data_IF_813456928260
#
_entry.id   IF_813456928260
#
_cell.length_a   1.000
_cell.length_b   1.000
_cell.length_c   1.000
_cell.angle_alpha   90.00
_cell.angle_beta   90.00
_cell.angle_gamma   90.00
#
_symmetry.space_group_name_H-M   'P 1'
#
loop_
_entity.id
_entity.type
_entity.pdbx_description
1 polymer ?
#
# COMPACT_ATOMS: atom_id res chain seq x y z
N UNK A 1 11.20 15.66 31.46
CA UNK A 1 10.08 16.19 31.41
C UNK A 1 9.13 15.34 31.23
N UNK A 2 7.88 14.70 32.22
CA UNK A 2 7.11 13.66 32.06
C UNK A 2 6.13 14.10 31.01
N UNK A 3 5.89 12.86 30.75
CA UNK A 3 4.84 13.09 29.37
C UNK A 3 3.40 13.83 29.64
N UNK A 4 3.17 13.88 31.44
CA UNK A 4 1.64 14.60 32.04
C UNK A 4 1.95 16.01 32.12
N UNK A 5 3.68 16.60 31.63
CA UNK A 5 4.32 17.88 32.07
C UNK A 5 4.07 18.46 30.45
N UNK A 6 4.35 17.92 29.42
CA UNK A 6 4.57 17.72 28.32
C UNK A 6 2.91 18.48 27.79
N UNK A 7 1.84 17.36 28.04
CA UNK A 7 1.10 16.98 27.98
C UNK A 7 -0.18 18.84 28.44
N UNK A 8 0.71 18.90 29.70
CA UNK A 8 -0.26 20.43 29.93
C UNK A 8 0.28 21.40 29.33
N UNK A 9 2.04 21.25 28.84
CA UNK A 9 2.30 22.40 28.07
C UNK A 9 1.29 22.24 26.80
N UNK A 10 1.24 21.87 25.82
CA UNK A 10 0.85 21.84 24.68
C UNK A 10 -0.93 21.84 24.84
N UNK A 11 -1.80 21.59 26.13
CA UNK A 11 -3.02 22.65 26.58
C UNK A 11 -2.78 23.77 26.90
N UNK A 12 -1.76 24.12 27.40
CA UNK A 12 -1.60 25.91 27.72
C UNK A 12 -1.43 26.52 26.45
N UNK A 13 -0.69 26.19 25.67
CA UNK A 13 -0.09 26.51 24.45
C UNK A 13 -1.46 26.55 22.92
N UNK A 14 -2.46 25.99 23.44
CA UNK A 14 -3.46 25.86 22.23
C UNK A 14 -4.21 27.03 21.47
N UNK A 15 -4.38 27.77 21.96
CA UNK A 15 -5.27 29.20 21.57
C UNK A 15 -4.13 30.04 20.91
N UNK A 16 -2.75 29.88 21.34
CA UNK A 16 -1.60 30.68 20.64
C UNK A 16 -1.26 29.74 19.30
N UNK A 17 -1.80 28.61 19.67
CA UNK A 17 -1.31 27.73 17.74
C UNK A 17 -2.20 27.79 16.90
N UNK A 18 -3.73 27.98 17.46
CA UNK A 18 -4.60 28.29 16.91
C UNK A 18 -4.65 29.73 15.99
N UNK A 19 -4.23 30.63 16.35
CA UNK A 19 -3.90 31.87 15.85
C UNK A 19 -2.70 31.85 14.44
N UNK A 20 -1.82 30.78 14.80
CA UNK A 20 -0.82 30.64 13.82
C UNK A 20 -0.77 29.90 12.37
N UNK A 21 -0.55 30.45 11.56
CA UNK A 21 -0.74 29.57 10.42
C UNK A 21 0.67 29.33 9.56
N UNK A 22 0.96 28.07 9.45
CA UNK A 22 2.43 27.98 8.88
C UNK A 22 2.16 27.75 7.15
N UNK A 23 3.04 28.87 7.08
CA UNK A 23 2.58 28.44 5.19
C UNK A 23 3.57 27.67 4.66
N UNK A 24 3.08 26.97 3.43
CA UNK A 24 4.22 25.85 2.68
C UNK A 24 5.48 25.96 2.34
N UNK A 25 6.62 25.22 2.60
CA UNK A 25 7.61 25.64 2.14
C UNK A 25 7.59 26.04 0.56
N UNK A 26 8.75 26.66 0.74
CA UNK A 26 8.95 26.86 -0.92
C UNK A 26 9.58 25.70 -1.43
N UNK A 27 9.74 25.61 -3.18
CA UNK A 27 10.07 24.06 -3.23
C UNK A 27 11.67 23.65 -2.95
N UNK A 28 12.98 24.81 -3.14
CA UNK A 28 14.04 25.09 -2.25
C UNK A 28 14.55 24.46 -1.32
N UNK A 29 13.40 25.18 -0.01
CA UNK A 29 13.36 24.80 1.38
C UNK A 29 13.16 23.22 1.51
N UNK A 30 12.10 22.78 0.69
CA UNK A 30 11.44 21.83 0.74
C UNK A 30 12.78 20.34 0.10
N UNK A 31 13.37 20.56 -0.74
CA UNK A 31 14.45 20.33 -1.16
C UNK A 31 15.25 19.89 -0.49
N UNK A 32 15.64 21.13 -0.06
CA UNK A 32 16.57 20.96 1.30
C UNK A 32 16.57 20.23 2.59
N UNK A 33 15.28 20.44 3.09
CA UNK A 33 14.87 19.77 4.11
C UNK A 33 14.79 18.28 3.92
N UNK A 34 14.24 17.56 2.84
CA UNK A 34 13.86 16.30 2.51
C UNK A 34 15.51 15.71 2.46
N UNK A 35 16.44 16.46 1.53
CA UNK A 35 17.90 15.92 1.38
C UNK A 35 18.46 15.64 2.49
N UNK A 36 18.21 16.35 3.63
CA UNK A 36 19.36 16.55 4.78
C UNK A 36 18.39 15.55 6.04
N UNK A 37 16.90 15.08 5.79
CA UNK A 37 16.18 14.29 7.06
C UNK A 37 15.37 13.36 6.00
N UNK A 38 15.36 13.37 5.15
CA UNK A 38 14.34 11.85 4.79
C UNK A 38 15.28 10.50 4.88
N UNK A 39 14.57 9.46 5.16
CA UNK A 39 15.56 8.02 5.53
C UNK A 39 15.99 7.56 3.86
N UNK A 40 14.82 8.56 2.93
CA UNK A 40 16.04 7.65 1.70
C UNK A 40 17.53 8.05 1.09
N UNK A 41 17.72 9.68 1.69
CA UNK A 41 19.04 10.01 1.71
C UNK A 41 19.99 9.87 2.53
N UNK A 42 19.88 8.69 3.31
CA UNK A 42 20.97 8.19 4.24
C UNK A 42 21.57 6.80 3.21
N UNK A 43 22.62 7.39 2.70
CA UNK A 43 23.62 6.69 1.68
C UNK A 43 24.24 5.37 3.11
N UNK A 44 24.33 5.22 3.97
CA UNK A 44 24.95 3.94 4.56
C UNK A 44 23.86 3.35 4.82
N UNK A 45 22.35 2.99 4.93
CA UNK A 45 21.06 2.22 4.32
C UNK A 45 21.02 1.42 2.80
N UNK A 46 21.82 1.87 2.19
CA UNK A 46 21.59 1.28 0.86
C UNK A 46 22.88 0.49 0.13
N UNK A 47 22.65 -0.66 -0.92
CA UNK A 47 24.03 -0.73 -1.22
C UNK A 47 23.42 -1.43 -2.33
N UNK A 48 24.23 -2.26 -3.64
CA UNK A 48 23.84 -2.73 -4.51
C UNK A 48 23.54 -3.93 -4.79
N UNK A 49 22.74 -4.60 -5.20
CA UNK A 49 22.02 -6.10 -5.26
C UNK A 49 23.45 -6.69 -6.23
N UNK A 50 23.30 -7.72 -5.82
CA UNK A 50 24.86 -8.68 -5.76
C UNK A 50 24.45 -9.10 -7.68
N UNK A 51 23.14 -10.12 -7.41
CA UNK A 51 23.00 -10.92 -8.75
C UNK A 51 22.06 -10.99 -8.94
N UNK A 52 21.06 -11.11 -10.01
CA UNK A 52 19.68 -11.19 -10.90
C UNK A 52 19.49 -9.89 -11.76
N UNK A 53 18.07 -9.77 -12.25
CA UNK A 53 17.92 -8.74 -13.05
C UNK A 53 18.14 -7.15 -12.74
N UNK A 54 18.49 -7.03 -11.11
CA UNK A 54 18.37 -5.92 -11.06
C UNK A 54 20.06 -5.43 -10.50
N UNK A 55 21.11 -6.75 -10.79
CA UNK A 55 22.56 -6.77 -10.49
C UNK A 55 23.28 -5.33 -10.62
N UNK A 56 24.18 -4.68 -9.60
CA UNK A 56 24.74 -3.50 -9.71
C UNK A 56 23.52 -2.35 -9.19
N UNK A 57 22.19 -2.11 -9.60
CA UNK A 57 21.11 -1.29 -9.12
C UNK A 57 21.43 -1.14 -7.48
N UNK A 58 21.21 -0.27 -6.64
CA UNK A 58 21.43 0.34 -5.43
C UNK A 58 19.70 0.04 -4.99
N UNK A 59 20.08 -0.22 -3.76
CA UNK A 59 18.52 -0.33 -2.83
C UNK A 59 18.69 -0.46 -1.44
N UNK A 60 17.96 -0.29 -0.66
CA UNK A 60 18.40 -0.30 1.14
C UNK A 60 18.70 -2.15 1.22
N UNK A 61 19.48 -2.13 2.32
CA UNK A 61 19.84 -3.64 2.59
C UNK A 61 19.00 -4.79 2.84
N UNK A 62 17.87 -4.15 3.82
CA UNK A 62 16.30 -5.32 4.20
C UNK A 62 16.18 -5.70 2.55
N UNK A 63 15.75 -4.81 1.27
CA UNK A 63 15.39 -5.36 0.22
C UNK A 63 16.36 -6.18 -0.57
N UNK A 64 17.44 -5.67 -0.29
CA UNK A 64 18.76 -6.32 -1.15
C UNK A 64 18.89 -7.77 -0.61
N UNK A 65 19.13 -7.62 0.71
CA UNK A 65 19.16 -9.06 1.08
C UNK A 65 17.95 -9.68 1.15
N UNK A 66 16.60 -9.57 1.01
CA UNK A 66 15.59 -10.30 0.46
C UNK A 66 15.59 -10.81 -0.83
N UNK A 67 16.07 -9.97 -1.59
CA UNK A 67 15.88 -10.56 -3.08
C UNK A 67 17.29 -11.33 -3.54
N UNK A 68 17.90 -11.61 -2.65
CA UNK A 68 19.34 -12.42 -2.38
C UNK A 68 19.08 -13.63 -1.73
N UNK A 69 17.56 -14.11 -1.62
CA UNK A 69 17.91 -14.98 -0.58
C UNK A 69 17.59 -16.37 -1.16
N UNK A 70 17.72 -17.79 -0.85
CA UNK A 70 17.63 -19.06 -1.87
C UNK A 70 16.15 -19.77 -1.69
N UNK A 71 15.57 -20.11 -2.45
CA UNK A 71 14.49 -20.64 -2.60
C UNK A 71 14.20 -21.64 -1.50
N UNK A 72 13.14 -21.74 -0.97
CA UNK A 72 12.51 -22.50 0.50
C UNK A 72 12.40 -24.05 -0.50
N UNK A 73 12.21 -24.00 -1.88
CA UNK A 73 11.63 -25.30 -2.34
C UNK A 73 12.49 -26.26 -2.85
N UNK A 74 12.17 -27.39 -2.56
CA UNK A 74 13.20 -28.36 -2.62
C UNK A 74 13.57 -28.73 -4.50
N UNK A 75 14.92 -29.34 -4.66
CA UNK A 75 15.29 -29.01 -6.10
C UNK A 75 14.17 -30.88 -6.58
N UNK A 76 14.34 -31.17 -5.63
CA UNK A 76 13.50 -32.90 -6.47
C UNK A 76 12.10 -32.70 -6.34
N UNK A 77 11.43 -31.27 -6.26
CA UNK A 77 9.53 -31.32 -5.54
C UNK A 77 8.58 -31.76 -7.09
N UNK A 78 8.13 -32.98 -6.58
CA UNK A 78 7.02 -33.52 -7.57
C UNK A 78 6.37 -32.37 -8.26
N UNK A 79 6.30 -31.81 -9.70
CA UNK A 79 5.35 -30.80 -9.80
C UNK A 79 4.28 -30.98 -10.85
N UNK A 80 3.78 -32.40 -10.38
CA UNK A 80 2.53 -32.58 -10.64
C UNK A 80 1.23 -31.97 -10.03
N UNK A 81 0.80 -31.38 -11.02
CA UNK A 81 -0.42 -30.09 -10.66
C UNK A 81 -1.82 -30.85 -9.64
N UNK A 82 -1.88 -30.17 -8.56
CA UNK A 82 -3.25 -30.75 -7.88
C UNK A 82 -4.22 -29.96 -8.61
N UNK A 83 -3.64 -28.62 -8.69
CA UNK A 83 -4.96 -27.49 -9.55
C UNK A 83 -4.42 -27.25 -10.88
N UNK A 84 -5.19 -26.85 -12.20
CA UNK A 84 -5.37 -26.28 -13.32
C UNK A 84 -5.84 -25.33 -13.27
N UNK A 85 -5.43 -24.21 -13.73
CA UNK A 85 -6.33 -23.14 -14.11
C UNK A 85 -6.47 -22.05 -14.80
N UNK A 86 -7.39 -21.30 -15.21
CA UNK A 86 -6.65 -20.32 -16.36
C UNK A 86 -5.93 -18.93 -16.18
N UNK A 87 -6.59 -18.72 -14.12
CA UNK A 87 -5.97 -17.28 -13.98
C UNK A 87 -5.70 -18.08 -12.47
N UNK A 88 -4.36 -17.90 -11.94
CA UNK A 88 -3.87 -18.03 -10.60
C UNK A 88 -3.79 -16.81 -9.87
N UNK A 89 -4.58 -15.81 -8.55
CA UNK A 89 -4.63 -15.04 -8.28
C UNK A 89 -3.92 -15.44 -7.02
N UNK A 90 -2.59 -14.38 -6.83
CA UNK A 90 -1.83 -15.17 -5.05
C UNK A 90 -1.57 -13.26 -4.34
N UNK A 91 -2.84 -13.52 -3.40
CA UNK A 91 -3.18 -12.32 -2.76
C UNK A 91 -4.62 -12.03 -2.73
N UNK A 92 -4.61 -11.94 -1.06
CA UNK A 92 -6.25 -12.15 -0.89
C UNK A 92 -6.55 -10.85 -0.26
N UNK A 93 -5.86 -9.71 -0.36
CA UNK A 93 -6.22 -8.50 -0.51
C UNK A 93 -6.75 -7.50 -1.64
N UNK A 94 -7.41 -6.38 -1.68
CA UNK A 94 -8.40 -5.53 -2.38
C UNK A 94 -8.01 -5.77 -4.20
N UNK A 95 -7.04 -5.16 -4.68
CA UNK A 95 -6.01 -5.91 -5.99
C UNK A 95 -6.61 -7.18 -6.45
N UNK A 96 -5.66 -8.34 -5.33
CA UNK A 96 -6.25 -9.92 -5.79
C UNK A 96 -7.90 -10.09 -5.94
N UNK A 97 -8.91 -9.78 -4.91
CA UNK A 97 -9.90 -9.92 -4.75
C UNK A 97 -10.49 -9.30 -6.14
N UNK A 98 -10.32 -7.94 -6.08
CA UNK A 98 -10.46 -7.45 -7.87
C UNK A 98 -10.08 -8.00 -8.65
N UNK A 99 -9.09 -8.57 -8.67
CA UNK A 99 -8.35 -9.08 -9.94
C UNK A 99 -9.75 -10.74 -10.48
N UNK A 100 -9.58 -11.51 -9.59
CA UNK A 100 -10.48 -12.74 -9.28
C UNK A 100 -11.78 -12.09 -9.57
N UNK A 101 -12.44 -11.17 -9.26
CA UNK A 101 -13.90 -11.29 -9.55
C UNK A 101 -13.82 -10.90 -11.29
N UNK A 102 -12.87 -9.77 -11.51
CA UNK A 102 -13.07 -9.21 -12.70
C UNK A 102 -12.47 -10.30 -13.90
N UNK A 103 -11.45 -11.74 -13.67
CA UNK A 103 -11.38 -12.41 -14.46
C UNK A 103 -12.30 -13.50 -14.16
N UNK A 104 -13.14 -14.06 -13.27
CA UNK A 104 -14.37 -14.63 -12.95
C UNK A 104 -15.22 -14.61 -14.07
N UNK A 105 -15.77 -12.93 -13.69
CA UNK A 105 -16.65 -12.15 -14.77
C UNK A 105 -16.38 -12.27 -16.12
N UNK A 106 -15.32 -12.44 -16.73
CA UNK A 106 -15.26 -13.13 -18.08
C UNK A 106 -15.03 -14.10 -18.49
N UNK A 107 -15.56 -15.45 -17.88
CA UNK A 107 -15.66 -16.57 -17.80
C UNK A 107 -14.40 -17.55 -16.61
N UNK A 108 -13.33 -16.44 -17.03
CA UNK A 108 -12.11 -17.61 -16.78
C UNK A 108 -11.93 -18.09 -15.24
N UNK A 109 -11.95 -19.71 -15.42
CA UNK A 109 -11.21 -20.95 -14.38
C UNK A 109 -10.00 -19.72 -13.29
N UNK A 110 -10.54 -19.42 -12.16
CA UNK A 110 -9.54 -18.94 -11.13
C UNK A 110 -9.79 -19.47 -9.98
N UNK A 111 -8.34 -19.26 -9.32
CA UNK A 111 -7.98 -19.72 -7.95
C UNK A 111 -7.42 -18.65 -7.68
N UNK A 112 -8.05 -17.90 -6.47
CA UNK A 112 -7.02 -17.46 -5.47
C UNK A 112 -6.58 -17.71 -4.18
N UNK A 113 -5.03 -17.38 -4.04
CA UNK A 113 -4.61 -18.61 -3.17
C UNK A 113 -4.13 -16.69 -2.26
N UNK A 114 -4.18 -16.97 -0.69
CA UNK A 114 -3.50 -16.38 0.31
C UNK A 114 -2.64 -16.95 1.27
N UNK A 115 -1.56 -16.70 1.65
CA UNK A 115 -1.18 -16.90 3.16
C UNK A 115 -1.91 -16.30 4.43
N UNK A 116 -2.58 -15.62 4.10
CA UNK A 116 -3.55 -14.92 5.44
C UNK A 116 -4.92 -15.64 5.47
N UNK A 117 -6.04 -14.84 5.78
CA UNK A 117 -7.32 -15.46 5.61
C UNK A 117 -8.19 -14.27 4.76
N UNK A 118 -8.75 -14.66 4.16
CA UNK A 118 -9.77 -13.27 3.28
C UNK A 118 -10.56 -12.59 4.16
N UNK A 119 -10.08 -11.35 3.89
CA UNK A 119 -10.12 -10.08 4.30
C UNK A 119 -9.51 -9.85 5.67
N UNK A 120 -8.62 -10.43 5.70
CA UNK A 120 -7.35 -9.93 6.76
C UNK A 120 -6.02 -9.49 6.09
N UNK A 121 -6.01 -8.80 5.11
CA UNK A 121 -5.10 -8.11 4.55
C UNK A 121 -4.81 -6.20 5.01
N UNK A 122 -3.69 -5.97 4.41
CA UNK A 122 -3.56 -4.68 4.91
C UNK A 122 -4.11 -4.02 4.44
N UNK A 123 -4.87 -4.06 3.20
CA UNK A 123 -6.33 -3.65 2.92
C UNK A 123 -6.96 -3.07 3.61
N UNK A 124 -7.71 -3.87 4.20
CA UNK A 124 -8.35 -3.78 5.59
C UNK A 124 -8.45 -2.41 7.14
N UNK A 125 -6.96 -2.13 6.77
CA UNK A 125 -6.24 -0.83 7.75
C UNK A 125 -6.26 -0.06 6.94
N UNK A 126 -7.30 0.38 5.94
CA UNK A 126 -6.79 1.42 5.43
C UNK A 126 -7.89 2.59 5.85
N UNK A 127 -7.40 3.49 6.51
CA UNK A 127 -8.61 4.27 7.34
C UNK A 127 -9.35 5.76 6.18
N UNK A 128 -8.03 6.47 5.23
CA UNK A 128 -8.34 7.69 5.32
C UNK A 128 -9.65 7.72 3.96
N UNK A 129 -9.24 6.97 2.87
CA UNK A 129 -10.18 6.68 2.09
C UNK A 129 -9.58 6.44 0.80
N UNK A 130 -10.64 6.42 -0.62
CA UNK A 130 -9.74 6.31 -1.90
C UNK A 130 -10.18 7.56 -2.57
N UNK A 131 -9.41 8.09 -3.32
CA UNK A 131 -9.14 8.97 -4.13
C UNK A 131 -9.46 8.78 -5.68
N UNK A 132 -10.62 9.08 -5.88
CA UNK A 132 -11.47 9.34 -7.28
C UNK A 132 -12.04 10.54 -7.49
N UNK A 133 -12.40 11.27 -8.69
CA UNK A 133 -12.65 12.25 -9.24
C UNK A 133 -13.78 12.11 -9.22
N UNK A 134 -14.82 12.43 -8.27
CA UNK A 134 -16.37 12.16 -8.27
C UNK A 134 -17.24 13.30 -8.58
N UNK A 135 -16.42 14.48 -7.73
CA UNK A 135 -17.32 15.57 -7.50
C UNK A 135 -17.03 16.57 -8.86
N UNK A 136 -18.19 17.48 -8.62
CA UNK A 136 -18.79 17.80 -9.66
C UNK A 136 -17.31 19.34 -10.38
N UNK A 137 -17.07 19.66 -9.52
CA UNK A 137 -15.93 20.71 -9.48
C UNK A 137 -14.36 19.93 -9.57
N UNK A 138 -14.50 18.67 -9.94
CA UNK A 138 -12.98 18.33 -9.78
C UNK A 138 -13.57 17.49 -11.22
N UNK A 139 -11.84 16.87 -11.68
CA UNK A 139 -12.17 15.71 -12.85
C UNK A 139 -10.54 14.85 -12.56
N UNK A 140 -10.67 13.86 -13.89
CA UNK A 140 -9.81 13.14 -13.90
C UNK A 140 -8.07 13.40 -14.34
N UNK A 141 -8.43 15.01 -14.67
CA UNK A 141 -7.21 15.40 -15.35
C UNK A 141 -6.55 16.39 -14.23
N UNK A 142 -7.77 17.11 -13.28
CA UNK A 142 -6.79 17.63 -11.65
C UNK A 142 -6.57 16.35 -11.16
N UNK A 143 -6.77 15.84 -11.08
CA UNK A 143 -6.26 14.06 -10.33
C UNK A 143 -5.10 14.06 -10.55
N UNK A 144 -4.79 13.58 -11.97
CA UNK A 144 -3.83 13.42 -12.98
C UNK A 144 -2.34 14.51 -12.74
N UNK A 145 -2.89 15.68 -12.34
CA UNK A 145 -1.72 17.00 -12.39
C UNK A 145 -1.02 16.91 -10.99
N UNK A 146 -2.00 16.76 -10.06
CA UNK A 146 -1.71 16.31 -8.59
C UNK A 146 -1.54 15.68 -8.37
N UNK A 147 -1.37 14.14 -8.69
CA UNK A 147 -0.86 12.80 -8.46
C UNK A 147 0.83 13.08 -9.19
N UNK A 148 0.63 13.35 -10.29
CA UNK A 148 2.31 13.32 -11.19
C UNK A 148 2.90 15.05 -10.19
N UNK A 149 2.58 15.61 -9.75
CA UNK A 149 3.39 16.09 -8.50
C UNK A 149 3.65 15.47 -7.66
N UNK A 150 2.83 15.11 -7.27
CA UNK A 150 3.04 14.14 -5.85
C UNK A 150 4.07 13.02 -6.23
N UNK A 151 4.52 12.57 -7.53
CA UNK A 151 5.54 12.10 -7.30
C UNK A 151 6.47 12.21 -8.18
N UNK A 152 7.12 13.29 -8.19
CA UNK A 152 8.00 14.75 -8.34
C UNK A 152 7.94 14.17 -10.10
N UNK A 153 7.28 13.85 -11.36
CA UNK A 153 6.96 14.05 -12.33
C UNK A 153 7.71 12.08 -12.62
N UNK A 154 8.18 11.44 -11.82
CA UNK A 154 8.68 9.99 -12.37
C UNK A 154 7.24 8.94 -12.31
N UNK A 155 6.08 9.36 -12.26
CA UNK A 155 5.19 8.54 -12.47
C UNK A 155 5.28 7.85 -13.78
N UNK A 156 4.88 6.88 -14.06
CA UNK A 156 4.92 6.09 -15.81
C UNK A 156 3.15 7.25 -15.94
N UNK A 157 3.20 7.48 -17.04
CA UNK A 157 1.87 8.53 -17.21
C UNK A 157 0.84 7.59 -17.71
N UNK A 158 1.12 6.44 -18.84
CA UNK A 158 0.39 5.45 -19.28
C UNK A 158 -0.74 5.05 -17.92
N UNK A 159 0.31 4.36 -17.30
CA UNK A 159 -0.37 3.91 -15.96
C UNK A 159 -1.38 5.04 -15.23
N UNK A 160 -0.76 5.99 -14.63
CA UNK A 160 -1.57 7.38 -14.23
C UNK A 160 -2.43 7.27 -14.66
N UNK A 161 -2.97 7.74 -16.23
CA UNK A 161 -3.66 8.23 -17.07
C UNK A 161 -4.96 6.94 -16.51
N UNK A 162 -4.25 5.96 -16.41
CA UNK A 162 -5.55 4.37 -16.48
C UNK A 162 -6.46 5.12 -15.55
N UNK A 163 -5.12 4.66 -14.31
CA UNK A 163 -5.90 5.18 -12.76
C UNK A 163 -7.11 5.80 -12.38
N UNK A 164 -6.87 7.48 -13.27
CA UNK A 164 -7.50 8.26 -12.67
C UNK A 164 -8.69 8.44 -13.79
N UNK A 165 -8.73 8.26 -15.16
CA UNK A 165 -9.45 7.97 -16.20
C UNK A 165 -10.53 7.17 -15.55
N UNK A 166 -10.04 5.49 -15.17
CA UNK A 166 -10.91 4.32 -14.93
C UNK A 166 -11.47 5.02 -13.82
N UNK A 167 -11.13 5.40 -12.44
CA UNK A 167 -11.47 5.70 -11.05
C UNK A 167 -12.86 5.83 -10.64
N UNK A 168 -13.77 6.96 -11.97
CA UNK A 168 -14.67 6.95 -11.77
C UNK A 168 -15.95 5.45 -12.23
N UNK A 169 -15.46 5.15 -12.74
CA UNK A 169 -16.33 3.95 -12.89
C UNK A 169 -15.76 2.85 -11.78
N UNK A 170 -14.40 2.44 -11.19
CA UNK A 170 -14.10 1.49 -10.13
C UNK A 170 -15.21 2.09 -8.94
N UNK A 171 -15.54 3.24 -8.88
CA UNK A 171 -15.99 4.14 -7.80
C UNK A 171 -17.06 3.45 -7.93
N UNK A 172 -18.15 3.23 -9.34
CA UNK A 172 -19.72 3.00 -9.07
C UNK A 172 -19.42 1.47 -9.59
N UNK A 173 -18.82 0.64 -9.77
CA UNK A 173 -18.64 -0.57 -9.37
C UNK A 173 -18.66 -0.83 -8.05
N UNK A 174 -17.93 -0.18 -7.07
CA UNK A 174 -17.69 -0.56 -5.30
C UNK A 174 -19.32 -0.11 -5.49
N UNK A 175 -19.69 0.56 -5.75
CA UNK A 175 -21.25 0.92 -5.39
C UNK A 175 -22.22 -0.08 -5.19
N UNK A 176 -22.12 -0.24 -6.91
CA UNK A 176 -22.74 -1.43 -7.44
C UNK A 176 -23.13 -3.12 -6.35
N UNK A 177 -21.45 -3.29 -6.30
CA UNK A 177 -21.16 -4.73 -5.00
C UNK A 177 -21.60 -4.08 -4.03
N UNK A 178 -22.03 -2.71 -3.67
CA UNK A 178 -22.68 -2.64 -2.24
C UNK A 178 -21.64 -1.75 -1.00
N UNK A 179 -20.71 -0.93 -1.52
CA UNK A 179 -20.03 -0.21 -0.69
C UNK A 179 -20.67 0.75 -0.42
N UNK A 180 -20.97 1.06 1.06
CA UNK A 180 -21.60 2.22 1.85
C UNK A 180 -20.59 3.42 2.01
N UNK A 181 -19.94 3.93 1.17
CA UNK A 181 -19.87 5.33 0.69
C UNK A 181 -20.51 6.52 1.29
N UNK A 182 -19.70 7.47 2.39
CA UNK A 182 -20.31 8.33 3.16
C UNK A 182 -20.83 9.50 2.24
N UNK A 183 -22.43 9.70 2.39
CA UNK A 183 -23.25 10.63 1.96
C UNK A 183 -23.49 12.36 2.59
N UNK A 184 -23.75 13.07 1.71
CA UNK A 184 -23.68 14.03 2.40
C UNK A 184 -25.65 14.50 2.61
N UNK A 185 -25.73 15.59 3.18
CA UNK A 185 -27.27 15.60 3.02
C UNK A 185 -28.18 15.50 2.26
N UNK A 186 -28.14 15.60 1.24
CA UNK A 186 -28.95 15.96 0.29
C UNK A 186 -28.78 14.34 -0.53
N UNK A 187 -27.68 12.85 -0.30
CA UNK A 187 -27.69 12.23 -0.21
C UNK A 187 -26.48 11.40 -1.34
N UNK A 188 -26.01 12.74 -2.00
CA UNK A 188 -24.51 12.42 -2.46
C UNK A 188 -23.38 12.20 -2.44
N UNK A 189 -22.23 11.49 -2.97
CA UNK A 189 -21.42 10.94 -2.64
C UNK A 189 -20.24 12.35 -1.68
N UNK A 190 -20.52 12.16 -0.52
CA UNK A 190 -19.35 12.90 0.35
C UNK A 190 -17.93 12.44 -0.03
N UNK A 191 -17.12 13.81 -0.37
CA UNK A 191 -15.52 13.42 -0.75
C UNK A 191 -15.09 14.85 0.35
N UNK A 192 -13.73 14.25 0.81
CA UNK A 192 -12.84 15.07 1.83
C UNK A 192 -11.97 15.65 0.57
N UNK A 193 -11.17 16.35 1.60
CA UNK A 193 -9.96 17.10 1.29
C UNK A 193 -8.67 15.86 1.35
N UNK A 194 -7.67 15.33 0.78
CA UNK A 194 -6.76 14.85 1.40
C UNK A 194 -5.30 15.33 1.03
N UNK A 195 -4.48 15.29 1.81
CA UNK A 195 -3.29 16.12 1.64
C UNK A 195 -2.67 15.44 -0.10
N UNK A 196 -1.93 17.08 -0.02
CA UNK A 196 -1.47 16.96 -1.49
C UNK A 196 -2.64 17.22 -2.66
N UNK A 197 -3.43 16.77 -2.48
CA UNK A 197 -4.72 17.28 -3.21
C UNK A 197 -5.23 18.57 -3.37
N UNK A 198 -5.58 19.27 -4.77
CA UNK A 198 -6.03 20.45 -4.64
C UNK A 198 -7.74 20.61 -4.80
N UNK A 199 -8.16 19.54 -5.18
CA UNK A 199 -9.41 19.19 -4.99
C UNK A 199 -10.17 18.18 -3.67
N UNK A 200 -10.95 18.57 -3.08
CA UNK A 200 -12.16 17.21 -2.83
C UNK A 200 -12.24 16.40 -3.49
N UNK A 201 -11.80 14.81 -3.31
CA UNK A 201 -11.62 13.82 -4.13
C UNK A 201 -11.94 12.37 -3.53
N UNK A 202 -11.33 12.88 -1.88
CA UNK A 202 -11.31 11.15 -0.95
C UNK A 202 -12.74 10.61 -0.04
N UNK A 203 -13.37 9.44 -1.31
CA UNK A 203 -14.14 8.78 -0.94
C UNK A 203 -14.04 8.24 0.47
N UNK A 204 -14.79 8.14 1.11
CA UNK A 204 -14.96 7.83 3.31
C UNK A 204 -15.95 6.77 2.96
N UNK A 205 -15.94 5.68 3.87
CA UNK A 205 -16.80 5.65 4.53
C UNK A 205 -16.40 5.47 6.60
N UNK A 206 -16.20 6.67 6.57
CA UNK A 206 -15.88 7.34 8.26
C UNK A 206 -14.69 7.35 8.17
N UNK A 207 -14.04 6.60 9.31
CA UNK A 207 -12.44 6.28 9.18
C UNK A 207 -12.30 4.51 9.26
N UNK A 208 -12.65 3.76 8.27
CA UNK A 208 -13.06 2.65 8.24
C UNK A 208 -12.77 2.15 6.95
N UNK A 209 -12.86 3.00 5.57
CA UNK A 209 -13.50 2.68 4.29
C UNK A 209 -12.13 1.44 3.85
N UNK A 210 -10.94 1.20 3.82
CA UNK A 210 -10.23 -0.20 3.88
C UNK A 210 -11.48 -1.41 4.17
N UNK A 211 -11.63 -1.50 5.18
CA UNK A 211 -12.61 -2.32 6.16
C UNK A 211 -13.85 -2.55 5.62
N UNK A 212 -14.13 -1.82 4.79
CA UNK A 212 -15.49 -1.96 4.38
C UNK A 212 -15.91 -2.16 2.68
N UNK A 213 -14.66 -1.66 2.24
CA UNK A 213 -14.20 -2.02 0.45
C UNK A 213 -14.05 -3.77 1.09
N UNK A 214 -13.26 -4.03 1.79
CA UNK A 214 -12.73 -5.18 1.97
C UNK A 214 -13.97 -6.51 2.00
N UNK A 215 -14.60 -6.10 2.75
CA UNK A 215 -15.74 -6.46 3.44
C UNK A 215 -16.47 -6.91 2.14
N UNK A 216 -17.12 -6.27 1.38
CA UNK A 216 -18.14 -6.81 -0.01
C UNK A 216 -17.36 -7.40 -0.66
N UNK A 217 -16.01 -6.87 -1.04
CA UNK A 217 -14.79 -7.64 -1.84
C UNK A 217 -14.82 -9.21 -1.48
N UNK A 218 -14.58 -9.16 -0.34
CA UNK A 218 -14.89 -10.60 0.45
C UNK A 218 -16.06 -11.15 0.42
N UNK A 219 -16.95 -10.69 0.56
CA UNK A 219 -18.25 -11.47 0.05
C UNK A 219 -18.69 -11.41 -1.10
N UNK A 220 -18.26 -10.59 -2.07
CA UNK A 220 -18.61 -11.43 -3.40
C UNK A 220 -18.02 -12.34 -3.93
N UNK A 221 -16.07 -12.38 -3.78
CA UNK A 221 -15.57 -13.49 -3.95
C UNK A 221 -15.82 -14.75 -3.65
N UNK A 222 -17.34 -14.89 -2.31
CA UNK A 222 -17.61 -15.72 -1.78
C UNK A 222 -18.92 -16.32 -2.07
N UNK A 223 -19.43 -15.24 -2.93
CA UNK A 223 -20.72 -15.43 -3.38
C UNK A 223 -20.63 -16.27 -4.46
N UNK A 224 -19.39 -15.23 -5.15
CA UNK A 224 -19.59 -16.05 -6.71
C UNK A 224 -19.25 -17.60 -6.58
N UNK A 225 -18.14 -17.94 -5.73
CA UNK A 225 -17.92 -19.43 -5.52
C UNK A 225 -16.83 -19.53 -6.41
N UNK A 226 -15.92 -18.47 -6.16
CA UNK A 226 -14.25 -18.22 -6.61
C UNK A 226 -13.39 -19.50 -5.59
N UNK A 227 -12.86 -20.38 -5.99
CA UNK A 227 -12.24 -21.36 -5.66
C UNK A 227 -10.78 -20.45 -4.81
N UNK A 228 -10.78 -20.31 -3.81
CA UNK A 228 -9.91 -20.34 -2.48
C UNK A 228 -9.34 -21.26 -1.72
N UNK A 229 -7.61 -20.87 -1.44
CA UNK A 229 -6.74 -21.30 -0.76
C UNK A 229 -6.72 -20.39 0.31
N UNK A 230 -7.00 -20.44 1.25
CA UNK A 230 -6.49 -19.72 2.71
C UNK A 230 -5.56 -20.57 3.48
N UNK A 231 -4.62 -19.40 4.17
CA UNK A 231 -3.69 -20.16 4.75
C UNK A 231 -2.09 -20.86 3.69
N UNK A 232 -1.95 -20.51 2.49
CA UNK A 232 -1.52 -20.69 1.84
C UNK A 232 -0.34 -19.96 0.98
N UNK A 233 0.91 -20.04 0.98
CA UNK A 233 1.58 -18.72 0.52
C UNK A 233 2.39 -19.26 -0.48
N UNK A 234 1.97 -18.62 -1.26
CA UNK A 234 3.22 -18.46 -2.82
C UNK A 234 4.66 -18.34 -2.43
N UNK A 235 5.71 -19.31 -2.78
CA UNK A 235 6.82 -19.76 -2.37
C UNK A 235 7.83 -20.07 -3.41
N UNK A 236 7.77 -20.45 -4.45
CA UNK A 236 7.94 -20.41 -6.02
C UNK A 236 7.25 -20.25 -7.39
N UNK A 237 7.78 -19.29 -8.37
CA UNK A 237 6.81 -19.87 -9.32
C UNK A 237 7.63 -20.34 -10.68
N UNK A 238 6.48 -20.96 -11.32
CA UNK A 238 6.82 -22.14 -12.00
C UNK A 238 7.31 -21.77 -13.50
N UNK A 239 8.17 -22.11 -14.21
CA UNK A 239 8.30 -21.42 -15.66
C UNK A 239 8.26 -22.60 -16.77
N UNK A 240 8.50 -22.32 -18.02
CA UNK A 240 8.86 -23.14 -19.50
C UNK A 240 10.37 -23.06 -19.75
N UNK A 241 10.47 -23.75 -20.54
CA UNK A 241 11.62 -23.63 -21.15
C UNK A 241 12.07 -22.60 -21.44
N UNK A 242 11.07 -21.60 -21.80
CA UNK A 242 11.45 -20.22 -22.79
C UNK A 242 11.14 -19.07 -21.62
N UNK A 243 11.10 -19.63 -20.30
CA UNK A 243 11.36 -18.57 -18.89
C UNK A 243 9.49 -17.83 -19.04
N UNK A 244 8.70 -18.51 -19.70
CA UNK A 244 7.14 -17.91 -19.49
C UNK A 244 6.59 -18.75 -18.11
N UNK A 245 6.09 -17.97 -17.52
CA UNK A 245 5.23 -18.00 -16.48
C UNK A 245 4.03 -19.10 -16.56
N UNK A 246 4.30 -20.25 -15.93
CA UNK A 246 3.01 -21.41 -16.03
C UNK A 246 2.13 -21.60 -14.74
N UNK A 247 2.76 -20.99 -13.91
CA UNK A 247 2.28 -21.30 -12.05
C UNK A 247 2.92 -21.12 -11.50
N UNK A 248 2.67 -21.60 -10.08
CA UNK A 248 3.43 -21.57 -8.91
C UNK A 248 3.57 -22.67 -7.87
N UNK A 249 4.63 -22.83 -7.24
CA UNK A 249 4.43 -23.57 -6.29
C UNK A 249 3.86 -22.99 -5.01
N UNK A 250 3.14 -23.45 -4.18
CA UNK A 250 2.37 -22.85 -3.08
C UNK A 250 3.02 -23.66 -1.94
N UNK A 251 2.63 -23.40 -0.62
CA UNK A 251 3.12 -23.49 0.64
C UNK A 251 1.65 -23.55 1.71
N UNK A 252 1.18 -24.88 2.06
CA UNK A 252 0.14 -24.40 2.63
C UNK A 252 0.91 -24.99 3.94
N UNK A 253 0.35 -23.39 5.14
CA UNK A 253 0.98 -23.26 6.33
C UNK A 253 0.87 -23.88 7.41
N UNK A 254 -0.75 -24.98 7.62
CA UNK A 254 -1.23 -25.32 8.43
C UNK A 254 -0.49 -26.87 8.79
N UNK A 255 0.28 -27.17 7.28
CA UNK A 255 1.02 -29.01 7.64
C UNK A 255 1.98 -28.69 6.56
N UNK A 256 2.29 -27.81 6.03
CA UNK A 256 3.71 -28.03 5.65
C UNK A 256 3.82 -28.19 4.15
N UNK A 257 2.91 -28.96 3.62
CA UNK A 257 2.94 -29.09 2.00
C UNK A 257 3.01 -28.60 1.44
N UNK A 258 3.42 -28.98 0.31
CA UNK A 258 3.58 -28.24 -0.96
C UNK A 258 2.61 -28.23 -2.15
N UNK A 259 2.00 -27.58 -2.52
CA UNK A 259 0.98 -27.35 -3.68
C UNK A 259 1.32 -26.91 -5.23
N UNK A 260 1.47 -27.52 -6.09
CA UNK A 260 1.72 -26.83 -7.43
C UNK A 260 0.48 -26.73 -8.16
N UNK A 261 0.27 -25.82 -8.62
CA UNK A 261 -0.49 -24.81 -9.44
C UNK A 261 -0.17 -24.80 -10.72
N UNK A 262 -0.65 -25.21 -11.97
CA UNK A 262 -0.76 -24.81 -12.84
C UNK A 262 -1.45 -24.22 -13.85
N UNK A 263 -0.68 -22.86 -14.11
CA UNK A 263 -1.87 -21.74 -14.48
C UNK A 263 -1.40 -20.99 -15.93
N UNK A 264 -2.12 -20.55 -16.34
CA UNK A 264 -1.48 -19.99 -18.01
C UNK A 264 -1.46 -18.19 -17.60
N UNK A 265 -2.16 -17.89 -16.09
CA UNK A 265 -1.45 -16.56 -16.39
C UNK A 265 -1.58 -16.64 -14.77
N UNK A 266 -0.73 -15.87 -14.08
CA UNK A 266 -0.46 -15.82 -12.44
C UNK A 266 -0.38 -14.13 -12.26
N UNK A 267 -1.32 -13.84 -11.91
CA UNK A 267 -1.65 -12.68 -10.95
C UNK A 267 -0.96 -12.21 -9.46
N UNK A 268 0.39 -11.55 -8.89
CA UNK A 268 0.76 -11.46 -7.69
C UNK A 268 0.46 -9.90 -7.64
N UNK A 269 -0.49 -9.99 -6.52
CA UNK A 269 -1.40 -8.87 -5.39
C UNK A 269 -1.14 -9.33 -3.89
N UNK A 270 0.19 -9.23 -3.81
CA UNK A 270 0.70 -9.81 -2.51
C UNK A 270 0.75 -8.72 -1.12
N UNK A 271 1.20 -7.61 -1.78
CA UNK A 271 0.76 -6.23 -1.07
C UNK A 271 2.38 -5.85 -1.03
N UNK A 272 2.53 -5.18 0.50
CA UNK A 272 4.10 -4.33 0.12
C UNK A 272 4.93 -5.09 1.30
N UNK A 273 6.08 -4.52 1.41
CA UNK A 273 7.46 -4.60 2.18
C UNK A 273 7.65 -4.47 3.65
N UNK A 274 6.10 -4.23 4.25
CA UNK A 274 6.09 -2.44 5.62
C UNK A 274 7.06 -3.65 6.97
N UNK A 275 6.99 -5.11 6.67
CA UNK A 275 7.63 -6.03 7.56
C UNK A 275 9.02 -6.10 7.56
N UNK A 276 10.06 -5.56 6.38
CA UNK A 276 11.15 -5.49 6.47
C UNK A 276 11.63 -4.74 7.19
N UNK A 277 11.06 -3.73 8.04
CA UNK A 277 10.89 -2.67 8.84
C UNK A 277 12.36 -2.01 8.18
N UNK A 278 12.17 -1.32 7.28
CA UNK A 278 13.36 -0.77 6.23
C UNK A 278 14.22 0.64 7.43
N UNK A 279 15.32 0.43 7.68
CA UNK A 279 16.16 1.23 8.53
C UNK A 279 15.89 1.17 9.66
N UNK A 280 14.97 -0.20 10.56
CA UNK A 280 14.32 0.24 11.68
C UNK A 280 13.20 0.70 11.96
N UNK A 281 13.16 1.09 10.91
CA UNK A 281 11.51 1.95 11.41
C UNK A 281 10.23 0.81 11.61
N UNK A 282 9.21 1.41 12.40
CA UNK A 282 8.28 1.06 13.39
C UNK A 282 7.02 1.00 11.89
N UNK A 283 6.42 0.03 11.70
CA UNK A 283 5.61 0.09 10.33
C UNK A 283 3.99 -0.28 10.99
N UNK A 284 3.44 0.70 9.83
CA UNK A 284 1.65 0.56 10.08
C UNK A 284 1.56 -1.04 9.31
N UNK A 285 2.02 -1.66 8.61
CA UNK A 285 1.92 -2.24 7.66
C UNK A 285 0.98 -4.03 8.31
N UNK A 286 0.29 -4.66 7.79
CA UNK A 286 -0.39 -5.83 8.16
C UNK A 286 1.16 -7.26 8.67
N UNK A 287 1.03 -7.50 9.42
CA UNK A 287 2.49 -8.68 9.14
C UNK A 287 2.47 -9.88 8.55
N UNK A 288 1.27 -9.91 7.11
CA UNK A 288 1.68 -10.36 6.03
C UNK A 288 2.62 -9.55 5.06
N UNK A 289 2.80 -8.27 5.00
CA UNK A 289 3.56 -7.04 3.70
C UNK A 289 5.28 -7.35 4.19
N UNK A 290 5.48 -8.69 3.50
CA UNK A 290 6.52 -9.11 3.65
C UNK A 290 7.33 -9.24 2.52
N UNK A 291 7.14 -8.38 1.58
CA UNK A 291 7.68 -8.41 0.18
C UNK A 291 7.87 -9.90 -0.70
N UNK A 292 6.70 -10.49 -0.73
CA UNK A 292 7.25 -11.95 -1.31
C UNK A 292 7.05 -12.11 -2.68
N UNK A 293 6.10 -11.47 -3.06
CA UNK A 293 5.83 -11.39 -4.78
C UNK A 293 7.41 -10.44 -5.43
N UNK A 294 7.97 -9.69 -5.12
CA UNK A 294 9.48 -9.25 -5.21
C UNK A 294 10.00 -10.59 -5.52
N UNK A 295 10.37 -11.03 -4.16
CA UNK A 295 11.91 -12.48 -4.38
C UNK A 295 11.03 -13.29 -5.63
N UNK A 296 9.78 -13.77 -5.76
CA UNK A 296 9.08 -14.58 -6.73
C UNK A 296 9.37 -14.11 -7.91
N UNK A 297 8.85 -12.55 -9.01
CA UNK A 297 9.13 -12.45 -10.19
C UNK A 297 10.95 -12.45 -10.26
N UNK A 298 11.80 -11.79 -9.41
CA UNK A 298 13.11 -11.51 -9.28
C UNK A 298 13.83 -13.20 -9.72
N UNK A 299 13.21 -14.29 -8.84
CA UNK A 299 14.22 -15.39 -9.13
C UNK A 299 13.28 -16.20 -10.66
N UNK A 300 11.91 -15.26 -11.05
CA UNK A 300 11.46 -15.51 -12.45
C UNK A 300 12.40 -14.98 -13.50
N UNK A 301 13.51 -14.02 -13.00
CA UNK A 301 14.24 -13.13 -14.39
C UNK A 301 13.41 -11.71 -14.09
N UNK A 302 12.26 -11.53 -13.52
CA UNK A 302 11.46 -10.01 -14.08
C UNK A 302 12.33 -9.07 -13.43
N UNK A 303 12.29 -7.88 -14.03
CA UNK A 303 13.33 -6.88 -13.60
C UNK A 303 12.12 -5.63 -12.65
N UNK A 304 12.73 -5.41 -11.56
CA UNK A 304 11.90 -4.71 -10.37
C UNK A 304 12.00 -3.10 -10.80
N UNK A 305 11.06 -2.68 -10.39
CA UNK A 305 11.45 -0.68 -10.78
C UNK A 305 11.46 -0.28 -9.45
N UNK A 306 11.90 1.43 -9.36
CA UNK A 306 11.68 2.21 -8.05
C UNK A 306 11.95 1.39 -6.25
N UNK A 307 12.98 0.33 -6.48
CA UNK A 307 13.24 -0.36 -5.45
C UNK A 307 14.08 0.31 -4.66
N UNK A 308 14.10 1.66 -4.81
CA UNK A 308 14.72 2.66 -3.78
C UNK A 308 14.02 3.51 -3.05
N UNK A 309 12.57 3.46 -3.26
CA UNK A 309 11.84 4.60 -3.10
C UNK A 309 11.21 4.04 -1.89
N UNK A 310 10.78 4.44 -0.82
CA UNK A 310 9.64 4.13 0.48
C UNK A 310 9.11 4.72 0.89
N UNK A 311 8.08 5.10 1.20
CA UNK A 311 6.72 6.19 1.89
C UNK A 311 7.02 5.75 3.35
N UNK A 312 7.42 7.00 4.28
CA UNK A 312 6.75 7.21 5.69
C UNK A 312 6.10 8.18 6.01
N UNK A 313 5.09 7.30 7.06
CA UNK A 313 3.82 7.98 6.87
C UNK A 313 4.19 9.18 8.63
N UNK A 314 4.14 10.23 8.55
CA UNK A 314 4.36 11.14 9.81
C UNK A 314 3.68 10.66 10.88
N UNK A 315 3.02 9.98 11.08
CA UNK A 315 1.79 10.14 12.30
C UNK A 315 1.57 8.81 12.64
N UNK A 316 2.22 8.01 13.23
CA UNK A 316 2.73 6.88 13.81
C UNK A 316 2.97 6.39 14.94
N UNK A 317 2.21 5.78 15.68
CA UNK A 317 1.97 5.53 17.11
C UNK A 317 3.60 5.26 17.82
N UNK A 318 3.96 5.52 18.98
CA UNK A 318 4.94 5.42 19.47
C UNK A 318 5.39 5.30 20.75
N UNK A 319 3.79 5.39 21.60
CA UNK A 319 3.31 5.60 22.94
C UNK A 319 2.26 5.39 22.63
N UNK A 320 1.18 4.12 23.66
CA UNK A 320 2.22 3.03 24.38
C UNK A 320 3.04 2.12 23.46
N UNK A 321 3.73 1.85 24.16
CA UNK A 321 4.69 0.45 23.47
C UNK A 321 4.10 -0.54 22.76
N UNK A 322 2.89 -0.85 22.48
CA UNK A 322 1.97 -1.53 22.28
C UNK A 322 1.20 -1.34 21.16
N UNK A 323 1.16 0.06 20.37
CA UNK A 323 0.70 1.18 19.46
C UNK A 323 2.19 1.63 18.69
N UNK A 324 3.12 1.01 18.81
CA UNK A 324 4.25 1.41 18.13
C UNK A 324 4.45 1.02 16.35
N UNK A 325 4.08 2.14 16.00
CA UNK A 325 3.67 1.84 14.38
C UNK A 325 2.39 2.08 13.81
N UNK A 326 1.88 1.95 14.93
CA UNK A 326 0.20 1.95 14.48
C UNK A 326 -0.32 3.28 14.26
N UNK A 327 -0.80 2.83 12.76
CA UNK A 327 -1.28 4.42 12.13
C UNK A 327 -2.46 5.01 12.51
N UNK A 328 -1.66 6.76 13.10
CA UNK A 328 -2.72 7.68 13.17
C UNK A 328 -3.07 8.19 11.96
N UNK A 329 -4.21 8.01 11.49
CA UNK A 329 -4.93 8.79 10.33
C UNK A 329 -4.18 10.24 9.93
N UNK A 330 -4.48 10.54 8.50
CA UNK A 330 -4.02 11.70 7.74
C UNK A 330 -5.11 12.64 8.18
N UNK A 331 -6.50 11.67 8.03
CA UNK A 331 -7.99 12.70 8.56
C UNK A 331 -7.52 13.66 9.78
N UNK A 332 -7.01 13.04 10.60
CA UNK A 332 -6.95 14.30 11.66
C UNK A 332 -6.14 15.30 11.24
N UNK A 333 -5.09 15.76 10.63
CA UNK A 333 -4.42 16.23 10.43
C UNK A 333 -5.27 17.34 9.42
N UNK A 334 -6.16 16.99 7.99
CA UNK A 334 -6.88 17.39 7.47
C UNK A 334 -7.95 18.32 7.76
N UNK A 335 -8.65 17.52 9.63
CA UNK A 335 -10.02 18.27 10.09
C UNK A 335 -9.17 19.23 11.07
N UNK A 336 -7.65 19.54 10.83
CA UNK A 336 -6.85 20.54 11.81
C UNK A 336 -6.40 20.56 12.93
N UNK A 337 -5.63 19.20 12.73
CA UNK A 337 -4.93 18.55 13.85
C UNK A 337 -3.66 19.49 13.67
N UNK A 338 -3.28 19.84 14.51
CA UNK A 338 -1.60 20.22 14.59
C UNK A 338 -0.88 19.28 15.10
N UNK A 339 0.80 19.22 14.31
CA UNK A 339 2.05 18.67 14.68
C UNK A 339 2.81 19.77 16.02
N UNK A 340 2.92 19.06 17.01
CA UNK A 340 3.69 20.08 18.18
C UNK A 340 4.74 19.35 18.37
N UNK A 341 6.15 19.87 18.66
CA UNK A 341 7.02 19.46 19.61
C UNK A 341 7.12 19.77 21.25
N UNK A 342 8.00 19.07 21.55
CA UNK A 342 8.32 19.14 22.63
C UNK A 342 8.00 19.99 23.67
N UNK A 343 8.64 21.48 23.05
CA UNK A 343 7.72 22.56 23.67
C UNK A 343 6.39 23.51 23.13
N UNK A 344 5.42 22.14 22.71
CA UNK A 344 4.22 22.55 22.15
C UNK A 344 4.10 23.88 21.08
N UNK A 345 5.41 23.87 20.43
CA UNK A 345 5.15 24.39 18.98
C UNK A 345 4.72 24.19 18.18
N UNK A 346 3.93 24.93 17.09
CA UNK A 346 4.03 23.95 15.96
C UNK A 346 5.34 24.62 15.06
N UNK A 347 5.45 23.63 14.12
CA UNK A 347 6.58 23.39 13.11
C UNK A 347 6.80 23.09 11.74
N UNK A 348 5.76 22.74 11.22
CA UNK A 348 5.09 22.30 9.88
C UNK A 348 3.70 22.66 9.62
N UNK A 349 3.67 22.70 8.34
CA UNK A 349 2.09 22.71 7.62
C UNK A 349 2.12 21.26 7.57
N UNK A 350 0.59 20.85 8.05
CA UNK A 350 0.46 19.48 8.45
C UNK A 350 -0.47 19.07 7.19
N UNK A 351 -0.78 19.90 5.88
CA UNK A 351 -1.15 19.76 4.79
C UNK A 351 0.26 19.80 3.67
N UNK A 352 1.19 19.86 3.69
CA UNK A 352 2.23 19.49 2.96
C UNK A 352 2.28 17.87 2.81
N UNK A 353 3.27 17.85 2.07
CA UNK A 353 3.39 16.57 1.52
C UNK A 353 4.16 15.66 2.35
N UNK A 354 3.60 14.08 2.55
CA UNK A 354 4.54 13.08 3.63
C UNK A 354 5.83 13.45 4.00
N UNK A 355 6.41 13.42 2.37
CA UNK A 355 7.79 13.37 2.84
C UNK A 355 8.82 14.54 3.59
N UNK A 356 7.47 15.97 3.01
CA UNK A 356 7.96 17.08 4.06
C UNK A 356 7.80 16.91 5.50
N UNK A 357 6.27 16.62 5.83
CA UNK A 357 5.81 16.61 6.96
C UNK A 357 6.97 15.44 7.81
N UNK A 358 6.75 14.17 7.47
CA UNK A 358 8.28 13.50 7.95
C UNK A 358 9.61 13.89 8.10
N UNK A 359 10.11 14.49 7.19
CA UNK A 359 11.41 15.38 6.94
C UNK A 359 11.69 16.08 8.25
N UNK A 360 10.04 16.69 8.41
CA UNK A 360 9.57 17.85 9.49
C UNK A 360 10.30 17.01 10.95
N UNK A 361 9.59 16.46 11.37
CA UNK A 361 10.10 15.48 12.33
C UNK A 361 11.27 14.85 12.57
#
# INVERSE_FOLDING_TARGET
>A
MELADQRNLVHQTRDARRSKSFPKLSPAERDSLIKQHHPDHRAHAYRPIIFGPNAGQSTVIEVATLLEGESPVPADLDLTPAYSVDVLVVGGGGAGCASALHAHAQGANVLLATKLRLGDSNSVMAQGGMQIAVASDDSPVQHFLDTLKGGHMKNDHQLLKVMVEEGPSIAQWLLELGVLFDRDADGNLHVKKGGGSSKARLLTCSDYTGLEIMRVLKDEVLNQKIPLLEFVAAVELLSDAKGACTGAVLKDLDNNRFIVVAAKTVILATGGIGRLHIQGFPTSNHFGATGDALVLAYRLGAPLVQIDTFQYHPSGGVYPEQLVGALVTEGIRSEGGHLVNAKGERFVNELDTRDVVSSSI
#
